data_IF_699259859708
#
_entry.id   IF_699259859708
#
_cell.length_a   1.000
_cell.length_b   1.000
_cell.length_c   1.000
_cell.angle_alpha   90.00
_cell.angle_beta   90.00
_cell.angle_gamma   90.00
#
_symmetry.space_group_name_H-M   'P 1'
#
loop_
_entity.id
_entity.type
_entity.pdbx_description
1 polymer ?
#
# COMPACT_ATOMS: atom_id res chain seq x y z
N UNK A 1 20.46 -68.49 34.77
CA UNK A 1 19.84 -67.17 35.86
C UNK A 1 20.54 -66.13 34.52
N UNK A 2 19.43 -65.35 34.03
CA UNK A 2 19.25 -64.92 32.88
C UNK A 2 19.13 -63.48 33.65
N UNK A 3 19.80 -62.19 32.89
CA UNK A 3 19.50 -60.86 33.20
C UNK A 3 18.92 -60.10 32.62
N UNK A 4 17.27 -59.72 32.55
CA UNK A 4 15.97 -58.87 31.71
C UNK A 4 16.70 -57.58 31.16
N UNK A 5 16.67 -57.14 30.33
CA UNK A 5 16.86 -56.12 29.33
C UNK A 5 15.20 -55.28 29.51
N UNK A 6 14.57 -54.43 29.60
CA UNK A 6 13.15 -53.75 29.76
C UNK A 6 13.41 -53.45 28.14
N UNK A 7 12.37 -53.68 27.48
CA UNK A 7 12.11 -52.95 25.77
C UNK A 7 11.45 -51.79 26.83
N UNK A 8 11.34 -50.82 25.97
CA UNK A 8 10.07 -49.72 26.00
C UNK A 8 9.38 -49.32 24.93
N UNK A 9 8.43 -49.73 24.40
CA UNK A 9 7.75 -49.53 23.40
C UNK A 9 6.52 -48.46 23.59
N UNK A 10 6.88 -47.34 22.54
CA UNK A 10 5.66 -46.48 22.41
C UNK A 10 4.83 -45.96 22.64
N UNK A 11 3.82 -45.44 23.26
CA UNK A 11 2.41 -45.04 23.82
C UNK A 11 1.89 -44.44 22.18
N UNK A 12 0.51 -45.49 21.89
CA UNK A 12 -0.24 -45.07 20.89
C UNK A 12 -1.16 -43.83 21.21
N UNK A 13 -1.35 -42.71 20.39
CA UNK A 13 -2.11 -41.58 19.93
C UNK A 13 -3.16 -41.91 19.67
N UNK A 14 -4.20 -42.05 20.44
CA UNK A 14 -5.56 -42.37 19.84
C UNK A 14 -5.97 -41.55 18.95
N UNK A 15 -6.31 -41.51 17.89
CA UNK A 15 -7.39 -40.51 17.28
C UNK A 15 -8.46 -40.90 17.59
N UNK A 16 -8.97 -39.51 18.17
CA UNK A 16 -11.05 -39.65 18.17
C UNK A 16 -11.02 -38.31 17.67
N UNK A 17 -12.71 -38.14 16.88
CA UNK A 17 -12.61 -37.54 15.62
C UNK A 17 -13.20 -35.96 16.20
N UNK A 18 -13.58 -35.31 14.98
CA UNK A 18 -13.91 -33.37 14.99
C UNK A 18 -15.64 -34.47 15.35
N UNK A 19 -15.93 -33.38 16.45
CA UNK A 19 -17.25 -32.44 16.37
C UNK A 19 -17.23 -31.32 17.31
N UNK A 20 -17.71 -29.94 16.86
CA UNK A 20 -18.29 -29.08 18.16
C UNK A 20 -17.40 -27.84 18.28
N UNK A 21 -17.28 -26.73 17.80
CA UNK A 21 -17.62 -25.71 18.62
C UNK A 21 -17.55 -24.37 17.60
N UNK A 22 -18.85 -23.87 17.02
CA UNK A 22 -19.56 -22.76 16.56
C UNK A 22 -20.36 -22.75 17.52
N UNK A 23 -20.27 -21.49 17.57
CA UNK A 23 -21.14 -20.27 18.30
C UNK A 23 -20.95 -20.43 19.97
N UNK A 24 -20.41 -19.28 20.90
CA UNK A 24 -20.82 -18.23 21.66
C UNK A 24 -19.80 -17.06 22.28
N UNK A 25 -19.69 -15.82 21.85
CA UNK A 25 -20.02 -15.11 22.48
C UNK A 25 -20.25 -13.58 21.85
N UNK A 26 -22.31 -13.27 21.53
CA UNK A 26 -22.32 -12.18 21.31
C UNK A 26 -22.93 -12.26 23.26
N UNK A 27 -22.65 -11.20 23.73
CA UNK A 27 -23.65 -9.86 24.59
C UNK A 27 -22.98 -9.29 25.65
N UNK A 28 -22.20 -8.17 25.56
CA UNK A 28 -21.87 -6.98 26.01
C UNK A 28 -22.21 -5.78 25.27
N UNK A 29 -23.55 -5.00 25.40
CA UNK A 29 -23.92 -4.40 24.51
C UNK A 29 -22.77 -3.35 25.42
N UNK A 30 -22.08 -2.19 24.22
CA UNK A 30 -21.65 -1.04 24.56
C UNK A 30 -22.21 -0.41 23.50
N UNK A 31 -22.98 0.64 23.96
CA UNK A 31 -23.65 1.32 22.91
C UNK A 31 -22.62 2.10 22.65
N UNK A 32 -22.29 1.94 20.81
CA UNK A 32 -21.10 3.17 20.15
C UNK A 32 -21.91 4.03 20.12
N UNK A 33 -21.78 4.96 20.95
CA UNK A 33 -21.58 6.70 20.60
C UNK A 33 -21.04 6.61 19.25
N UNK A 34 -21.72 7.82 18.41
CA UNK A 34 -20.48 8.10 17.34
C UNK A 34 -19.83 9.35 17.64
N UNK A 35 -18.51 8.71 17.42
CA UNK A 35 -17.17 9.20 18.12
C UNK A 35 -16.97 10.28 17.30
N UNK A 36 -17.35 11.50 17.76
CA UNK A 36 -16.66 12.47 17.00
C UNK A 36 -15.28 12.19 16.03
N UNK A 37 -15.28 12.35 15.16
CA UNK A 37 -13.59 12.07 14.52
C UNK A 37 -12.39 13.29 14.79
N UNK A 38 -11.92 12.63 15.65
CA UNK A 38 -10.48 13.59 16.04
C UNK A 38 -10.17 13.52 14.53
N UNK A 39 -10.47 15.02 13.23
CA UNK A 39 -9.88 15.46 12.68
C UNK A 39 -8.62 16.09 12.69
N UNK A 40 -7.47 15.69 13.62
CA UNK A 40 -6.20 16.21 13.87
C UNK A 40 -5.68 16.52 12.20
N UNK A 41 -5.74 17.96 12.01
CA UNK A 41 -5.15 18.47 10.78
C UNK A 41 -3.48 18.16 11.07
N UNK A 42 -3.43 16.58 9.66
CA UNK A 42 -2.15 16.53 10.05
C UNK A 42 -1.27 17.03 8.82
N UNK A 43 -0.61 17.82 10.31
CA UNK A 43 0.64 18.50 9.55
C UNK A 43 1.45 18.00 8.40
N UNK A 44 0.98 18.84 6.95
CA UNK A 44 2.04 18.43 5.81
C UNK A 44 3.49 19.62 6.09
N UNK A 45 4.49 18.79 6.12
CA UNK A 45 5.82 19.53 6.42
C UNK A 45 6.17 19.95 5.26
N UNK A 46 5.29 19.91 4.20
CA UNK A 46 5.44 20.42 2.72
C UNK A 46 3.65 20.43 2.00
N UNK A 47 3.14 21.28 1.89
CA UNK A 47 1.69 21.09 1.26
C UNK A 47 1.78 20.60 -0.23
N UNK A 48 1.29 19.76 -0.86
CA UNK A 48 1.30 19.90 -2.34
C UNK A 48 0.77 21.53 -3.00
N UNK A 49 0.82 21.47 -3.88
CA UNK A 49 0.16 22.84 -4.70
C UNK A 49 -1.32 22.01 -4.79
N UNK A 50 -1.76 21.51 -5.08
CA UNK A 50 -3.29 21.31 -4.97
C UNK A 50 -3.65 20.00 -3.74
N UNK A 51 -4.49 19.80 -2.72
CA UNK A 51 -4.94 18.69 -2.29
C UNK A 51 -6.44 18.43 -2.27
N UNK A 52 -6.91 17.08 -2.48
CA UNK A 52 -7.80 16.38 -3.02
C UNK A 52 -9.08 15.77 -1.85
N UNK A 53 -10.02 15.21 -1.93
CA UNK A 53 -10.40 14.39 -0.84
C UNK A 53 -11.57 13.48 -1.26
N UNK A 54 -12.01 13.22 -2.45
CA UNK A 54 -13.18 13.08 -3.12
C UNK A 54 -12.55 12.79 -4.59
N UNK A 55 -12.85 12.32 -5.53
CA UNK A 55 -12.61 11.32 -6.67
C UNK A 55 -13.17 12.54 -8.14
N UNK A 56 -14.35 13.60 -7.53
CA UNK A 56 -14.33 14.74 -8.37
C UNK A 56 -13.48 15.52 -8.39
N UNK A 57 -12.86 16.21 -7.26
CA UNK A 57 -11.77 16.58 -6.95
C UNK A 57 -10.58 16.81 -7.38
N UNK A 58 -10.27 14.97 -7.28
CA UNK A 58 -9.37 14.86 -7.48
C UNK A 58 -8.92 14.69 -9.50
N UNK A 59 -10.20 14.09 -9.76
CA UNK A 59 -9.88 14.28 -11.36
C UNK A 59 -10.03 15.81 -11.75
N UNK A 60 -10.02 16.77 -10.84
CA UNK A 60 -10.31 18.67 -11.20
C UNK A 60 -8.77 19.06 -10.98
N UNK A 61 -8.12 18.29 -10.32
CA UNK A 61 -6.71 18.73 -10.12
C UNK A 61 -5.33 17.82 -10.86
N UNK A 62 -5.84 16.26 -10.96
CA UNK A 62 -4.56 15.38 -11.48
C UNK A 62 -4.82 16.04 -13.52
N UNK A 63 -3.74 16.49 -13.73
CA UNK A 63 -3.11 16.59 -15.19
C UNK A 63 -3.88 17.77 -15.67
N UNK A 64 -3.23 18.33 -14.45
CA UNK A 64 -4.17 20.59 -14.84
C UNK A 64 -2.69 20.93 -14.83
N UNK A 65 -2.05 20.69 -14.18
CA UNK A 65 -0.60 21.00 -13.92
C UNK A 65 -0.14 20.77 -15.18
N UNK A 66 1.12 21.57 -16.11
CA UNK A 66 2.15 21.61 -16.73
C UNK A 66 3.17 21.16 -16.24
N UNK A 67 4.27 20.67 -16.73
CA UNK A 67 5.70 20.39 -15.80
C UNK A 67 6.01 21.73 -15.64
N UNK A 68 6.78 21.17 -13.87
CA UNK A 68 6.56 22.86 -12.84
C UNK A 68 8.06 23.53 -13.60
N UNK A 69 7.83 24.80 -13.57
CA UNK A 69 8.95 25.50 -13.59
C UNK A 69 10.23 25.11 -12.49
N UNK A 70 9.69 24.29 -11.49
CA UNK A 70 10.79 24.23 -10.30
C UNK A 70 10.19 22.39 -10.10
N UNK A 71 11.33 21.85 -9.79
CA UNK A 71 11.32 20.33 -9.26
C UNK A 71 10.88 19.35 -10.30
N UNK A 72 11.12 18.50 -11.03
CA UNK A 72 11.05 17.27 -11.45
C UNK A 72 12.20 16.45 -11.04
N UNK A 73 10.98 14.82 -11.37
CA UNK A 73 11.76 13.22 -11.68
C UNK A 73 12.79 13.48 -12.25
N UNK A 74 13.94 13.19 -12.32
CA UNK A 74 14.11 12.74 -13.76
C UNK A 74 14.06 11.15 -14.46
N UNK A 75 13.66 11.61 -15.46
CA UNK A 75 12.84 10.62 -16.90
C UNK A 75 13.56 9.30 -16.94
N UNK A 76 14.68 9.56 -16.54
CA UNK A 76 15.91 8.63 -16.82
C UNK A 76 16.23 7.44 -16.31
N UNK A 77 15.37 7.73 -14.63
CA UNK A 77 15.77 7.10 -13.63
C UNK A 77 15.04 7.27 -12.43
N UNK A 78 14.01 6.85 -12.32
CA UNK A 78 12.61 7.00 -11.42
C UNK A 78 13.07 5.62 -10.58
N UNK A 79 13.66 5.80 -9.60
CA UNK A 79 13.66 4.83 -8.44
C UNK A 79 12.23 5.02 -7.17
N UNK A 80 11.99 3.71 -7.70
CA UNK A 80 10.58 3.77 -6.36
C UNK A 80 11.13 2.14 -5.57
N UNK A 81 10.66 2.44 -4.11
CA UNK A 81 10.38 1.76 -3.29
C UNK A 81 9.25 1.15 -2.90
N UNK A 82 8.44 0.35 -2.28
CA UNK A 82 6.85 -0.13 -2.02
C UNK A 82 7.27 -1.10 -0.71
N UNK A 83 6.19 -0.95 0.27
CA UNK A 83 6.38 -1.76 1.21
C UNK A 83 5.59 -1.33 2.20
N UNK A 84 4.69 -2.35 2.56
CA UNK A 84 3.39 -3.22 3.79
C UNK A 84 4.85 -2.29 4.94
N UNK A 85 4.46 -1.73 6.20
CA UNK A 85 5.61 -1.16 7.44
C UNK A 85 4.79 -2.34 8.10
N UNK A 86 3.26 -3.26 8.36
CA UNK A 86 2.49 -3.72 9.61
C UNK A 86 2.71 -2.36 10.70
N UNK A 87 2.21 -1.30 10.42
CA UNK A 87 2.15 -0.62 11.18
C UNK A 87 3.63 -0.46 12.20
N UNK A 88 4.72 -0.43 11.53
CA UNK A 88 6.00 -0.45 12.44
C UNK A 88 5.67 -1.39 13.88
N UNK A 89 5.14 -2.82 13.73
CA UNK A 89 5.37 -3.70 14.67
C UNK A 89 6.46 -3.51 15.18
N UNK A 90 7.56 -3.92 14.55
CA UNK A 90 8.52 -4.17 15.25
C UNK A 90 9.66 -3.07 15.41
N UNK A 91 10.37 -2.72 16.92
CA UNK A 91 11.85 -1.37 16.36
C UNK A 91 12.72 -1.35 15.24
N UNK A 92 12.80 -2.35 14.69
CA UNK A 92 13.57 -2.89 13.22
C UNK A 92 13.40 -2.05 12.39
N UNK A 93 12.22 -1.57 11.94
CA UNK A 93 11.82 -1.33 10.53
C UNK A 93 11.81 0.12 10.26
N UNK A 94 12.12 0.75 10.89
CA UNK A 94 12.67 2.20 11.31
C UNK A 94 14.14 2.08 10.41
N UNK A 95 15.37 1.18 11.08
CA UNK A 95 16.20 1.35 10.42
C UNK A 95 16.63 0.62 8.93
N UNK A 96 15.60 0.02 8.71
CA UNK A 96 14.87 -1.09 7.21
C UNK A 96 14.64 0.48 6.51
N UNK A 97 13.94 1.07 7.09
CA UNK A 97 13.03 2.09 6.30
C UNK A 97 14.28 3.16 5.06
N UNK A 98 15.47 3.87 6.36
CA UNK A 98 16.14 5.22 6.46
C UNK A 98 17.04 4.62 5.27
N UNK A 99 17.74 3.69 4.98
CA UNK A 99 18.64 3.22 3.98
C UNK A 99 17.59 2.84 2.73
N UNK A 100 16.60 2.80 2.53
CA UNK A 100 15.06 2.55 1.37
C UNK A 100 14.77 4.09 1.12
N UNK A 101 14.52 5.19 1.80
CA UNK A 101 14.22 6.56 1.33
C UNK A 101 15.58 7.35 1.09
N UNK A 102 16.67 7.06 1.79
CA UNK A 102 17.56 7.39 0.90
C UNK A 102 17.75 6.98 -0.79
N UNK A 103 18.17 5.54 -0.74
CA UNK A 103 18.37 5.25 -2.21
C UNK A 103 17.20 5.21 -3.10
N UNK A 104 16.14 5.78 -3.13
CA UNK A 104 15.06 6.00 -3.68
C UNK A 104 14.08 7.48 -4.10
N UNK A 105 13.80 7.50 -5.23
CA UNK A 105 13.07 8.99 -5.41
C UNK A 105 11.76 8.68 -4.71
N UNK A 106 11.02 7.74 -4.94
CA UNK A 106 9.36 7.58 -3.91
C UNK A 106 9.60 6.26 -3.34
N UNK A 107 8.92 6.32 -2.09
CA UNK A 107 8.96 5.83 -1.38
C UNK A 107 7.38 5.46 -1.00
N UNK A 108 6.46 4.24 -1.11
CA UNK A 108 5.43 3.74 -1.39
C UNK A 108 4.90 2.76 -0.10
N UNK A 109 4.71 3.71 1.56
CA UNK A 109 4.67 2.88 2.16
C UNK A 109 2.65 2.32 3.05
N UNK A 110 2.51 1.24 2.83
CA UNK A 110 0.84 0.91 3.47
C UNK A 110 1.03 0.07 5.08
N UNK A 111 -0.24 0.89 5.68
CA UNK A 111 0.32 0.33 6.83
C UNK A 111 0.92 1.21 8.04
N UNK A 112 1.06 2.38 7.34
CA UNK A 112 2.14 3.47 7.82
C UNK A 112 1.21 4.06 9.35
N UNK A 113 1.26 3.80 10.54
CA UNK A 113 1.07 4.56 11.51
C UNK A 113 1.58 6.33 12.15
N UNK A 114 0.46 7.06 11.43
CA UNK A 114 1.17 8.18 11.65
C UNK A 114 1.55 8.49 12.68
N UNK A 115 3.20 9.72 12.85
CA UNK A 115 4.11 10.13 13.92
C UNK A 115 4.85 11.37 12.94
N UNK A 116 4.95 12.18 13.91
CA UNK A 116 5.43 13.45 13.65
C UNK A 116 6.94 13.07 13.21
N UNK A 117 7.56 11.74 13.71
CA UNK A 117 9.00 11.31 13.45
C UNK A 117 8.90 10.24 11.67
N UNK A 118 7.55 9.87 11.97
CA UNK A 118 7.68 9.39 10.74
C UNK A 118 7.62 10.44 9.43
N UNK A 119 6.56 11.70 9.59
CA UNK A 119 6.43 12.93 8.76
C UNK A 119 8.06 13.43 8.52
N UNK A 120 8.79 13.38 9.71
CA UNK A 120 10.44 13.99 9.57
C UNK A 120 11.42 13.06 8.89
N UNK A 121 11.00 11.67 8.51
CA UNK A 121 11.75 10.67 8.13
C UNK A 121 12.40 10.93 6.93
N UNK A 122 12.19 11.66 6.32
CA UNK A 122 12.85 12.55 5.03
C UNK A 122 13.93 13.09 4.86
N UNK A 123 13.79 14.24 6.57
CA UNK A 123 14.39 15.42 6.84
C UNK A 123 13.54 16.19 5.38
N UNK A 124 14.59 17.56 5.73
CA UNK A 124 14.59 18.23 4.17
C UNK A 124 14.59 17.66 2.54
N UNK A 125 15.09 16.49 2.80
CA UNK A 125 15.43 15.98 1.29
C UNK A 125 13.88 15.28 0.61
N UNK A 126 13.02 14.99 1.53
CA UNK A 126 11.74 14.23 1.15
C UNK A 126 10.66 15.40 1.36
N UNK A 127 9.78 15.05 0.59
CA UNK A 127 8.08 15.66 0.65
C UNK A 127 7.13 14.54 1.46
N UNK A 128 6.50 14.86 2.11
CA UNK A 128 5.59 13.63 2.64
C UNK A 128 3.89 13.64 2.56
N UNK A 129 3.68 13.03 1.75
CA UNK A 129 2.41 12.98 1.52
C UNK A 129 1.30 11.20 2.29
N UNK A 130 0.61 12.05 2.91
CA UNK A 130 -0.32 10.81 3.69
C UNK A 130 -1.72 10.81 3.04
N UNK A 131 -2.13 9.82 3.14
CA UNK A 131 -3.99 9.35 2.84
C UNK A 131 -4.09 8.52 4.47
N UNK A 132 -4.71 9.37 4.87
CA UNK A 132 -5.25 8.82 5.99
C UNK A 132 -6.55 7.49 6.06
N UNK A 133 -6.23 5.95 6.39
CA UNK A 133 -7.28 5.26 6.46
C UNK A 133 -7.59 4.59 7.98
N UNK A 134 -7.79 3.80 8.75
CA UNK A 134 -8.19 3.36 9.68
C UNK A 134 -7.15 4.14 10.83
N UNK A 135 -8.71 4.23 11.58
CA UNK A 135 -8.51 5.18 12.77
C UNK A 135 -8.61 4.42 14.15
N UNK A 136 -8.02 4.86 14.91
CA UNK A 136 -8.64 4.36 16.47
C UNK A 136 -8.63 6.02 17.53
N UNK A 137 -8.68 5.49 18.63
CA UNK A 137 -8.55 6.68 19.80
C UNK A 137 -7.06 6.98 20.32
N UNK A 138 -5.91 5.82 19.31
CA UNK A 138 -5.12 6.02 19.50
C UNK A 138 -3.73 6.19 18.47
N UNK A 139 -4.24 6.40 17.53
CA UNK A 139 -3.49 6.19 16.24
C UNK A 139 -4.49 5.88 14.93
N UNK A 140 -3.94 6.81 13.85
CA UNK A 140 -4.58 6.98 12.26
C UNK A 140 -3.51 5.91 11.66
N UNK A 141 -3.98 5.20 11.13
CA UNK A 141 -2.86 4.56 9.83
C UNK A 141 -3.22 4.61 8.27
N UNK A 142 -2.39 4.44 7.75
CA UNK A 142 -3.18 4.83 5.85
C UNK A 142 -1.93 4.62 5.19
N UNK A 143 -1.34 5.30 4.30
CA UNK A 143 -0.56 4.92 2.93
C UNK A 143 0.31 6.04 3.04
N UNK A 144 0.97 6.27 2.81
CA UNK A 144 2.49 7.46 2.82
C UNK A 144 2.87 7.25 1.60
N UNK A 145 3.01 8.33 0.93
CA UNK A 145 4.20 8.77 -0.59
C UNK A 145 5.10 9.70 0.23
N UNK A 146 6.67 9.08 0.00
CA UNK A 146 7.67 9.96 0.31
C UNK A 146 7.76 10.46 -1.02
N UNK A 147 8.29 11.77 -1.34
CA UNK A 147 9.04 11.73 -2.40
C UNK A 147 10.09 12.91 -2.60
N UNK A 148 11.49 13.13 -3.60
CA UNK A 148 12.47 13.81 -3.43
C UNK A 148 12.11 15.24 -3.98
N UNK A 149 10.74 14.95 -4.50
CA UNK A 149 10.57 16.25 -5.12
C UNK A 149 9.12 16.65 -4.84
N UNK A 150 8.57 17.95 -4.96
CA UNK A 150 7.38 18.46 -4.27
C UNK A 150 6.08 17.75 -5.12
N UNK A 151 4.82 16.96 -4.68
CA UNK A 151 3.76 16.78 -5.83
C UNK A 151 2.89 17.71 -6.15
N UNK A 152 2.49 17.78 -7.78
CA UNK A 152 1.68 18.66 -7.99
C UNK A 152 0.81 18.75 -7.56
N UNK A 153 0.32 17.69 -7.29
CA UNK A 153 -0.92 16.75 -6.63
C UNK A 153 -1.31 15.74 -5.55
N UNK A 154 -2.01 15.87 -4.64
CA UNK A 154 -1.90 15.00 -3.67
C UNK A 154 -3.64 14.91 -3.60
N UNK A 155 -3.97 13.67 -3.95
CA UNK A 155 -5.32 12.95 -3.41
C UNK A 155 -5.32 11.84 -2.32
N UNK A 156 -6.36 12.17 -1.55
CA UNK A 156 -6.45 10.87 -0.68
C UNK A 156 -8.20 10.48 -0.88
N UNK A 157 -8.01 9.25 -0.90
CA UNK A 157 -9.38 8.20 -1.34
C UNK A 157 -9.39 7.84 -0.20
N UNK A 158 -11.06 7.28 0.34
CA UNK A 158 -10.85 6.39 1.41
C UNK A 158 -12.71 5.25 1.35
N UNK A 159 -11.70 4.07 0.77
CA UNK A 159 -13.37 2.95 1.11
C UNK A 159 -13.83 2.84 2.45
N UNK A 160 -14.68 2.51 2.95
CA UNK A 160 -15.06 2.10 4.13
C UNK A 160 -15.05 0.55 4.16
N UNK A 161 -14.35 -0.71 4.53
CA UNK A 161 -14.86 -2.29 4.34
C UNK A 161 -16.11 -2.47 5.26
N UNK A 162 -16.55 -3.44 4.79
CA UNK A 162 -18.20 -3.68 4.51
C UNK A 162 -18.06 -4.59 6.08
N UNK A 163 -17.37 -5.28 6.34
CA UNK A 163 -17.83 -5.61 7.88
C UNK A 163 -17.37 -5.30 9.31
N UNK A 164 -15.86 -4.69 8.56
CA UNK A 164 -15.26 -3.94 10.26
C UNK A 164 -15.78 -2.44 9.71
N UNK A 165 -15.80 -1.60 8.81
CA UNK A 165 -16.00 -0.67 9.01
C UNK A 165 -14.40 0.57 8.89
N UNK A 166 -13.72 -0.21 8.49
CA UNK A 166 -12.28 -0.04 8.71
C UNK A 166 -11.86 0.88 7.08
N UNK A 167 -11.45 2.04 7.60
CA UNK A 167 -11.12 3.02 6.18
C UNK A 167 -10.20 2.26 6.04
N UNK A 168 -9.96 2.23 4.27
CA UNK A 168 -8.82 2.00 3.98
C UNK A 168 -8.11 2.77 2.47
N UNK A 169 -7.27 3.18 2.75
CA UNK A 169 -6.71 4.24 2.07
C UNK A 169 -5.89 3.90 0.95
N UNK A 170 -6.07 5.45 -0.20
CA UNK A 170 -5.26 5.01 -1.58
C UNK A 170 -5.11 6.64 -1.72
N UNK A 171 -3.59 6.62 -1.85
CA UNK A 171 -3.20 7.67 -2.26
C UNK A 171 -2.79 8.17 -3.36
N UNK A 172 -3.24 9.30 -3.46
CA UNK A 172 -2.65 9.66 -5.73
C UNK A 172 -2.10 10.95 -5.44
N UNK A 173 -0.45 10.69 -6.06
CA UNK A 173 0.36 11.79 -5.92
C UNK A 173 0.65 11.83 -7.92
N UNK A 174 0.67 13.49 -8.04
CA UNK A 174 1.06 13.34 -9.62
C UNK A 174 2.57 14.79 -9.39
N UNK A 175 3.44 14.41 -10.56
CA UNK A 175 4.75 14.65 -10.06
C UNK A 175 4.98 15.41 -11.32
N UNK A 176 6.05 16.17 -12.01
CA UNK A 176 6.83 16.81 -13.25
C UNK A 176 7.46 15.68 -13.64
N UNK A 177 8.09 15.25 -14.72
CA UNK A 177 9.11 14.18 -15.20
C UNK A 177 10.01 15.28 -16.14
N UNK A 178 11.48 15.25 -16.03
CA UNK A 178 12.27 16.01 -16.41
C UNK A 178 12.41 15.62 -18.12
N UNK A 179 12.71 16.42 -19.24
CA UNK A 179 12.52 16.58 -20.55
C UNK A 179 11.09 15.83 -21.02
N UNK A 180 9.79 16.23 -20.32
CA UNK A 180 8.67 15.35 -20.83
C UNK A 180 7.72 16.71 -20.22
N UNK A 181 6.74 16.93 -21.43
CA UNK A 181 5.58 17.41 -21.11
C UNK A 181 4.12 17.28 -20.67
N UNK A 182 4.81 15.70 -20.01
CA UNK A 182 3.39 14.90 -19.43
C UNK A 182 3.77 14.54 -18.13
N UNK A 183 3.21 14.23 -17.18
CA UNK A 183 2.97 14.25 -15.36
C UNK A 183 3.07 12.85 -15.18
N UNK A 184 3.99 12.08 -14.56
CA UNK A 184 3.75 10.75 -13.57
C UNK A 184 2.85 10.59 -12.82
N UNK A 185 1.85 9.91 -12.90
CA UNK A 185 0.80 9.70 -11.64
C UNK A 185 0.80 8.57 -10.70
N UNK A 186 1.13 8.69 -9.48
CA UNK A 186 1.78 7.89 -8.35
C UNK A 186 0.53 6.90 -7.87
N UNK A 187 0.04 6.02 -7.84
CA UNK A 187 -0.59 5.81 -7.00
C UNK A 187 -0.55 4.72 -5.81
N UNK A 188 -0.71 4.79 -4.62
CA UNK A 188 -0.37 4.18 -3.37
C UNK A 188 -1.72 3.25 -2.70
N UNK A 189 -2.03 2.27 -2.74
CA UNK A 189 -3.17 1.69 -2.50
C UNK A 189 -2.75 0.58 -1.64
N UNK A 190 -3.53 0.41 -0.47
CA UNK A 190 -4.01 -0.48 0.74
C UNK A 190 -5.32 -0.86 0.59
N UNK A 191 -5.38 -2.27 -0.02
CA UNK A 191 -6.82 -2.28 -0.57
C UNK A 191 -7.69 -2.79 0.48
N UNK A 192 -9.07 -3.12 0.35
CA UNK A 192 -10.14 -3.92 1.64
C UNK A 192 -9.54 -5.43 1.85
N UNK A 193 -9.18 -5.71 2.84
CA UNK A 193 -9.02 -7.01 2.88
C UNK A 193 -10.31 -7.78 3.39
N UNK A 194 -10.98 -7.67 4.12
CA UNK A 194 -12.40 -8.21 4.69
C UNK A 194 -13.25 -8.04 4.52
N UNK A 195 -13.67 -8.64 3.21
CA UNK A 195 -14.97 -8.60 2.50
C UNK A 195 -15.21 -10.41 2.38
N UNK A 196 -16.86 -10.40 1.76
CA UNK A 196 -17.61 -11.53 1.53
C UNK A 196 -17.43 -11.90 0.09
N UNK A 197 -17.86 -11.13 -0.96
CA UNK A 197 -17.38 -10.91 -2.72
C UNK A 197 -16.67 -10.13 -3.03
N UNK A 198 -16.21 -9.88 -4.05
CA UNK A 198 -15.55 -8.52 -4.66
C UNK A 198 -15.74 -7.19 -4.72
N UNK A 199 -16.96 -6.93 -4.88
CA UNK A 199 -18.09 -5.73 -4.69
C UNK A 199 -16.77 -4.39 -4.24
N UNK A 200 -16.65 -4.75 -2.56
CA UNK A 200 -15.93 -3.53 -2.24
C UNK A 200 -14.39 -3.41 -2.33
N UNK A 201 -14.08 -4.18 -3.23
CA UNK A 201 -12.09 -4.37 -3.42
C UNK A 201 -12.84 -3.30 -5.12
N UNK A 202 -12.95 -4.17 -6.00
CA UNK A 202 -13.95 -3.46 -7.23
C UNK A 202 -13.92 -2.05 -7.09
N UNK A 203 -15.23 -1.67 -6.09
CA UNK A 203 -15.41 -0.71 -6.02
C UNK A 203 -14.26 0.42 -5.60
N UNK A 204 -13.23 0.17 -4.85
CA UNK A 204 -12.33 0.52 -4.38
C UNK A 204 -11.35 1.17 -5.84
N UNK A 205 -11.30 -0.25 -6.65
CA UNK A 205 -10.56 -0.05 -8.25
C UNK A 205 -10.83 1.00 -9.08
N UNK A 206 -12.41 1.15 -9.32
CA UNK A 206 -13.19 1.75 -10.54
C UNK A 206 -12.88 3.59 -9.02
N UNK A 207 -12.89 3.36 -8.09
CA UNK A 207 -12.84 5.12 -7.63
C UNK A 207 -11.54 5.68 -8.01
N UNK A 208 -10.35 4.70 -7.78
CA UNK A 208 -9.08 5.01 -8.48
C UNK A 208 -8.95 5.76 -10.03
N UNK A 209 -9.79 4.32 -10.67
CA UNK A 209 -9.98 4.79 -12.45
C UNK A 209 -10.65 5.95 -12.76
N UNK A 210 -11.98 6.31 -11.92
CA UNK A 210 -12.88 7.37 -12.18
C UNK A 210 -11.79 8.96 -11.44
N UNK A 211 -10.74 8.62 -10.56
CA UNK A 211 -9.92 9.55 -10.61
C UNK A 211 -8.87 10.38 -11.29
N UNK A 212 -8.70 9.14 -11.93
CA UNK A 212 -7.54 9.30 -12.66
C UNK A 212 -7.64 9.52 -14.01
N UNK A 213 -9.18 9.20 -14.67
CA UNK A 213 -9.72 9.13 -16.46
C UNK A 213 -9.64 9.98 -17.26
N UNK A 214 -8.59 11.22 -16.40
CA UNK A 214 -8.13 12.07 -17.62
C UNK A 214 -7.03 12.00 -17.62
N UNK A 215 -5.82 11.26 -17.24
CA UNK A 215 -4.73 11.18 -17.03
C UNK A 215 -4.26 10.30 -18.19
N UNK A 216 -3.35 10.95 -19.33
CA UNK A 216 -2.91 9.91 -20.50
C UNK A 216 -1.43 9.67 -20.48
N UNK A 217 -0.65 10.13 -19.53
CA UNK A 217 0.33 10.13 -19.41
C UNK A 217 0.94 9.10 -18.61
N UNK A 218 2.27 9.00 -18.10
CA UNK A 218 2.97 8.03 -17.53
C UNK A 218 2.24 7.64 -16.12
N UNK A 219 2.10 6.28 -15.61
CA UNK A 219 1.81 6.08 -14.41
C UNK A 219 2.33 4.43 -14.08
N UNK A 220 2.01 4.81 -12.45
CA UNK A 220 2.52 4.23 -11.26
C UNK A 220 1.33 3.59 -10.56
N UNK A 221 0.99 2.23 -10.12
CA UNK A 221 0.14 1.82 -9.38
C UNK A 221 0.64 0.93 -8.35
N UNK A 222 0.48 1.09 -7.13
CA UNK A 222 1.16 0.30 -6.21
C UNK A 222 0.82 0.36 -5.36
N UNK A 223 1.09 -1.16 -4.37
CA UNK A 223 1.02 -1.06 -2.94
C UNK A 223 0.21 -2.46 -2.77
N UNK A 224 -0.50 -2.85 -1.73
CA UNK A 224 -0.85 -4.46 -1.10
C UNK A 224 -2.12 -3.95 -1.34
N UNK A 225 -2.54 -5.32 -2.52
CA UNK A 225 -3.93 -5.10 -2.63
C UNK A 225 -4.72 -6.25 -2.13
N UNK A 226 -4.06 -6.86 -0.97
CA UNK A 226 -4.61 -7.78 -0.47
C UNK A 226 -5.13 -9.39 -0.86
N UNK A 227 -4.56 -9.41 -2.27
CA UNK A 227 -4.82 -10.40 -3.28
C UNK A 227 -5.09 -12.10 -2.88
N UNK A 228 -5.00 -12.26 -1.79
CA UNK A 228 -4.74 -13.93 -1.18
C UNK A 228 -6.20 -14.64 -1.46
N UNK A 229 -6.82 -14.28 -2.39
CA UNK A 229 -7.76 -15.11 -3.58
C UNK A 229 -7.73 -14.91 -5.01
N UNK A 230 -7.69 -15.97 -5.55
CA UNK A 230 -7.12 -15.71 -7.40
C UNK A 230 -8.60 -14.55 -8.02
N UNK A 231 -9.88 -14.75 -7.43
CA UNK A 231 -10.86 -13.66 -7.34
C UNK A 231 -9.84 -12.17 -7.84
N UNK A 232 -9.18 -11.87 -6.85
CA UNK A 232 -8.98 -10.66 -6.60
C UNK A 232 -7.90 -10.16 -7.50
N UNK A 233 -6.85 -11.35 -7.31
CA UNK A 233 -5.95 -11.44 -8.87
C UNK A 233 -6.38 -11.26 -9.68
N UNK A 234 -7.42 -12.10 -10.05
CA UNK A 234 -8.15 -11.99 -11.81
C UNK A 234 -9.09 -10.61 -11.65
N UNK A 235 -9.04 -10.03 -10.61
CA UNK A 235 -9.88 -8.78 -11.18
C UNK A 235 -9.15 -7.15 -10.95
N UNK A 236 -7.69 -7.62 -10.34
CA UNK A 236 -6.75 -6.64 -9.78
C UNK A 236 -6.43 -6.39 -11.55
N UNK A 237 -5.79 -7.77 -12.21
CA UNK A 237 -5.24 -7.36 -13.16
C UNK A 237 -6.02 -6.96 -14.47
N UNK A 238 -7.34 -8.11 -14.81
CA UNK A 238 -8.07 -6.67 -16.03
C UNK A 238 -8.22 -5.61 -15.89
N UNK A 239 -8.44 -5.16 -14.07
CA UNK A 239 -8.70 -3.57 -13.93
C UNK A 239 -7.19 -3.02 -14.59
N UNK A 240 -6.30 -3.05 -14.40
CA UNK A 240 -4.77 -2.72 -14.44
C UNK A 240 -5.01 -2.64 -16.06
N UNK A 241 -5.01 -4.05 -17.14
CA UNK A 241 -4.79 -4.10 -18.07
C UNK A 241 -5.64 -2.92 -18.90
N UNK A 242 -7.01 -2.78 -18.23
CA UNK A 242 -8.07 -1.55 -19.15
C UNK A 242 -7.75 -0.87 -18.82
N UNK A 243 -6.29 0.12 -17.96
CA UNK A 243 -5.68 1.39 -17.87
C UNK A 243 -4.72 1.14 -18.65
N UNK A 244 -4.37 0.28 -19.48
CA UNK A 244 -2.77 0.29 -20.20
C UNK A 244 -1.97 -0.23 -19.36
N UNK A 245 -2.05 -0.75 -18.23
CA UNK A 245 -0.66 -1.23 -17.02
C UNK A 245 -0.61 -2.32 -17.31
N UNK A 246 0.41 -2.42 -17.33
CA UNK A 246 1.48 -3.86 -17.09
C UNK A 246 1.89 -4.19 -15.85
N UNK A 247 2.13 -5.12 -15.29
CA UNK A 247 2.79 -6.12 -14.15
C UNK A 247 4.22 -5.44 -13.95
N UNK A 248 4.85 -5.60 -12.97
CA UNK A 248 6.20 -5.92 -12.82
C UNK A 248 6.34 -6.89 -12.82
N UNK A 249 7.49 -7.45 -13.40
CA UNK A 249 8.05 -8.71 -13.07
C UNK A 249 9.54 -9.19 -12.47
N UNK A 250 9.61 -9.93 -11.45
CA UNK A 250 10.84 -10.16 -10.82
C UNK A 250 11.67 -11.75 -10.63
N UNK A 251 13.00 -12.07 -10.88
CA UNK A 251 13.69 -12.97 -11.56
C UNK A 251 13.77 -13.61 -9.58
N UNK A 252 14.07 -13.13 -9.48
CA UNK A 252 13.78 -13.52 -7.73
C UNK A 252 12.52 -12.94 -6.95
N UNK A 253 11.30 -13.92 -6.67
CA UNK A 253 10.29 -13.29 -5.91
C UNK A 253 10.32 -13.26 -4.72
N UNK A 254 10.62 -12.63 -3.94
CA UNK A 254 10.44 -12.61 -2.28
C UNK A 254 9.33 -12.35 -1.64
N UNK A 255 8.13 -12.09 -2.14
CA UNK A 255 7.13 -11.30 -2.26
C UNK A 255 6.40 -12.49 -0.69
N UNK A 256 5.67 -11.64 -0.54
CA UNK A 256 4.77 -12.67 0.50
C UNK A 256 3.70 -12.95 -0.01
N UNK A 257 3.13 -14.32 -0.27
CA UNK A 257 2.03 -15.13 -0.61
C UNK A 257 1.36 -15.62 0.18
N UNK A 258 -0.03 -15.29 -0.04
CA UNK A 258 -0.90 -16.25 0.79
C UNK A 258 -2.11 -17.15 -0.06
N UNK A 259 -1.75 -18.19 0.65
CA UNK A 259 -2.53 -19.25 -0.50
C UNK A 259 -2.45 -19.34 -2.20
N UNK A 260 -1.03 -19.07 -2.21
CA UNK A 260 -0.08 -18.97 -3.62
C UNK A 260 -0.74 -18.18 -4.50
N UNK A 261 -0.86 -16.47 -3.78
CA UNK A 261 -1.04 -15.47 -4.39
C UNK A 261 -0.18 -14.61 -3.65
N UNK A 262 0.54 -13.54 -4.90
CA UNK A 262 1.20 -12.37 -3.84
C UNK A 262 0.43 -11.30 -3.37
N UNK A 263 0.24 -10.96 -3.04
CA UNK A 263 -0.52 -9.51 -1.89
C UNK A 263 -0.05 -8.39 -2.55
N UNK A 264 1.00 -8.12 -2.92
CA UNK A 264 1.89 -6.61 -2.83
C UNK A 264 2.10 -6.66 -4.72
N UNK A 265 1.66 -5.63 -5.23
CA UNK A 265 1.94 -5.61 -7.09
C UNK A 265 2.68 -4.45 -7.19
N UNK A 266 3.51 -4.05 -8.54
CA UNK A 266 3.58 -2.96 -8.89
C UNK A 266 3.07 -2.79 -10.25
N UNK A 267 2.38 -2.13 -10.72
CA UNK A 267 2.05 -1.85 -12.16
C UNK A 267 2.68 -0.55 -12.85
N UNK A 268 2.48 -0.27 -14.14
CA UNK A 268 3.42 0.89 -14.67
C UNK A 268 2.52 0.77 -16.00
N UNK A 269 2.43 1.83 -16.92
CA UNK A 269 2.05 2.28 -17.87
C UNK A 269 3.13 3.29 -18.57
N UNK A 270 3.40 3.52 -19.76
CA UNK A 270 4.16 4.14 -20.40
C UNK A 270 5.67 4.67 -19.74
N UNK A 271 5.85 3.38 -18.94
CA UNK A 271 7.71 3.66 -18.57
C UNK A 271 8.10 1.96 -18.59
N UNK A 272 9.36 2.23 -19.24
CA UNK A 272 10.29 0.62 -19.04
C UNK A 272 10.78 0.53 -17.82
N UNK A 273 10.73 -0.85 -17.77
CA UNK A 273 11.16 -1.60 -16.51
C UNK A 273 12.82 -1.57 -16.58
N UNK A 274 13.74 -1.14 -15.90
CA UNK A 274 15.20 -1.39 -16.07
C UNK A 274 15.74 -2.00 -15.38
N UNK A 275 15.02 -2.22 -14.19
CA UNK A 275 15.49 -3.31 -12.98
C UNK A 275 14.30 -3.09 -11.89
N UNK A 276 14.06 -4.52 -11.27
CA UNK A 276 13.40 -4.98 -10.34
C UNK A 276 13.82 -6.23 -9.41
N UNK A 277 13.48 -5.41 -8.23
CA UNK A 277 14.11 -6.42 -7.51
C UNK A 277 12.86 -6.68 -6.01
N UNK A 278 13.35 -8.15 -5.09
CA UNK A 278 12.29 -7.68 -4.00
C UNK A 278 13.33 -8.52 -2.86
N UNK A 279 13.15 -7.75 -1.73
CA UNK A 279 14.54 -8.30 -0.86
C UNK A 279 13.59 -9.18 0.34
N UNK A 280 14.00 -10.40 1.12
CA UNK A 280 13.55 -10.79 2.44
C UNK A 280 13.78 -9.97 3.47
N UNK A 281 12.66 -9.43 4.36
CA UNK A 281 12.77 -9.14 5.67
C UNK A 281 12.08 -9.19 6.57
N UNK A 282 12.63 -8.91 7.79
CA UNK A 282 12.45 -9.57 9.10
C UNK A 282 11.45 -8.49 10.26
N UNK A 283 11.50 -7.45 9.46
CA UNK A 283 10.98 -6.04 10.27
C UNK A 283 9.62 -6.07 10.14
N UNK A 284 9.00 -6.43 9.13
CA UNK A 284 7.36 -6.78 8.74
C UNK A 284 6.97 -7.92 7.99
N UNK A 285 5.76 -8.29 8.16
CA UNK A 285 5.41 -9.69 7.43
C UNK A 285 4.74 -9.34 6.06
N UNK A 286 5.70 -7.89 5.49
CA UNK A 286 5.70 -7.64 3.94
C UNK A 286 7.23 -7.60 3.57
N UNK A 287 7.30 -8.13 2.14
CA UNK A 287 9.12 -7.83 1.66
C UNK A 287 8.46 -6.52 0.99
N UNK A 288 9.92 -5.65 0.93
CA UNK A 288 9.83 -4.80 0.16
C UNK A 288 10.12 -5.24 -1.24
N UNK A 289 9.40 -4.50 -2.13
CA UNK A 289 9.56 -4.33 -3.54
C UNK A 289 9.94 -2.87 -3.95
N UNK A 290 11.21 -2.88 -4.74
CA UNK A 290 12.17 -2.15 -5.65
C UNK A 290 11.84 -2.08 -7.51
N UNK A 291 11.91 -1.07 -8.22
CA UNK A 291 11.73 -0.74 -9.44
C UNK A 291 12.45 0.44 -9.48
N UNK A 292 13.01 0.26 -10.94
CA UNK A 292 13.64 1.30 -11.63
C UNK A 292 13.27 1.76 -13.06
N UNK A 293 12.55 3.00 -13.20
CA UNK A 293 11.50 3.19 -14.51
C UNK A 293 12.08 4.17 -15.36
N UNK A 294 12.44 4.28 -16.42
CA UNK A 294 12.71 5.06 -17.44
C UNK A 294 11.07 5.28 -18.18
N UNK A 295 11.33 6.88 -18.67
CA UNK A 295 10.45 7.38 -19.74
C UNK A 295 10.96 6.66 -21.08
#
# INVERSE_FOLDING_TARGET
>A
MEVGVPVVLPNRVTCKSLLGIVAALCLAGCALQPSSSFSARIPQTHPPASLADDVTRCRDVLGKHHAPEHGSLDSTAIRLVNWNVQKGSTPQWWADLEPMLQANHLALLQEAAFSERLADAGGERMFFSFAPGFATRRATTGVVTFSRIAPLAHCNLSVREPWLGTPKATGITEFGLSGSDTTLVVVNIHAVNFAFGLAAFQAQLTSVSDAVQGHRGPMIISGDFNTWRRGRTLALTRWAESLGLSAVEYRRDHRVRIFGQHLDQIYVRALTVVASSTEAETSSDHNPMYVTLQL
#
